data_IF_445167656559
#
_entry.id   IF_445167656559
#
_cell.length_a   1.000
_cell.length_b   1.000
_cell.length_c   1.000
_cell.angle_alpha   90.00
_cell.angle_beta   90.00
_cell.angle_gamma   90.00
#
_symmetry.space_group_name_H-M   'P 1'
#
loop_
_entity.id
_entity.type
_entity.pdbx_description
1 polymer ?
#
# COMPACT_ATOMS: atom_id res chain seq x y z
N UNK A 1 -7.39 -0.03 22.43
CA UNK A 1 -5.93 -0.21 22.05
C UNK A 1 -6.09 0.06 21.05
N UNK A 2 -4.68 1.07 20.75
CA UNK A 2 -4.24 1.86 19.25
C UNK A 2 -4.43 0.81 18.36
N UNK A 3 -4.65 0.93 16.85
CA UNK A 3 -4.72 0.43 15.68
C UNK A 3 -3.25 -0.09 15.92
N UNK A 4 -2.23 1.41 15.84
CA UNK A 4 -0.73 0.97 16.17
C UNK A 4 -0.27 0.03 16.83
N UNK A 5 -0.82 -0.43 18.01
CA UNK A 5 -0.46 -1.23 18.97
C UNK A 5 -1.00 -2.70 18.46
N UNK A 6 -2.43 -2.91 17.77
CA UNK A 6 -2.50 -3.94 17.09
C UNK A 6 -1.77 -4.57 16.63
N UNK A 7 -1.24 -3.64 15.13
CA UNK A 7 -0.24 -4.29 14.53
C UNK A 7 0.92 -4.52 14.69
N UNK A 8 1.52 -3.71 15.84
CA UNK A 8 2.93 -4.39 16.41
C UNK A 8 2.42 -5.63 17.25
N UNK A 9 1.81 -5.86 17.48
CA UNK A 9 1.94 -7.13 17.98
C UNK A 9 1.05 -8.37 17.82
N UNK A 10 0.14 -8.21 16.30
CA UNK A 10 0.11 -8.94 15.26
C UNK A 10 1.65 -9.46 14.42
N UNK A 11 2.38 -8.14 14.24
CA UNK A 11 3.91 -8.66 14.06
C UNK A 11 4.65 -9.22 14.58
N UNK A 12 4.98 -9.35 15.95
CA UNK A 12 5.55 -10.10 17.33
C UNK A 12 4.83 -11.65 17.09
N UNK A 13 3.58 -11.61 16.71
CA UNK A 13 3.10 -12.86 16.74
C UNK A 13 3.45 -13.46 15.34
N UNK A 14 3.23 -13.05 14.34
CA UNK A 14 3.97 -13.70 13.26
C UNK A 14 5.30 -14.22 13.47
N UNK A 15 6.47 -13.44 14.01
CA UNK A 15 7.69 -13.71 14.56
C UNK A 15 7.77 -14.76 14.79
N UNK A 16 6.91 -14.88 15.72
CA UNK A 16 7.15 -16.41 16.74
C UNK A 16 6.55 -17.77 15.73
N UNK A 17 5.75 -17.55 15.19
CA UNK A 17 5.64 -18.25 14.06
C UNK A 17 5.84 -18.75 12.50
N UNK A 18 6.64 -17.65 11.75
CA UNK A 18 6.99 -17.84 10.73
C UNK A 18 8.67 -17.43 10.85
N UNK A 19 9.69 -18.28 10.03
CA UNK A 19 10.87 -17.74 9.48
C UNK A 19 10.49 -17.19 8.24
N UNK A 20 10.28 -15.66 8.37
CA UNK A 20 10.57 -14.61 7.43
C UNK A 20 11.52 -14.62 6.69
N UNK A 21 11.67 -14.50 5.38
CA UNK A 21 13.06 -14.49 4.67
C UNK A 21 13.49 -13.02 4.94
N UNK A 22 14.65 -12.63 4.88
CA UNK A 22 15.43 -11.64 4.80
C UNK A 22 15.23 -10.90 3.46
N UNK A 23 15.39 -9.66 3.45
CA UNK A 23 15.13 -8.74 2.63
C UNK A 23 16.57 -8.60 1.43
N UNK A 24 15.79 -9.59 0.44
CA UNK A 24 16.48 -9.45 -0.87
C UNK A 24 16.85 -7.81 -1.84
N UNK A 25 15.97 -7.11 -1.70
CA UNK A 25 15.73 -5.89 -2.75
C UNK A 25 14.94 -5.10 -2.01
N UNK A 26 15.54 -3.89 -2.25
CA UNK A 26 14.61 -2.81 -1.90
C UNK A 26 14.65 -1.60 -3.74
N UNK A 27 13.24 -0.95 -3.95
CA UNK A 27 13.72 -0.09 -4.62
C UNK A 27 13.41 1.18 -4.29
N UNK A 28 13.89 2.25 -4.44
CA UNK A 28 13.53 3.54 -3.81
C UNK A 28 13.84 4.48 -5.26
N UNK A 29 12.58 4.82 -5.44
CA UNK A 29 12.62 5.58 -6.76
C UNK A 29 13.12 7.14 -5.94
N UNK A 30 13.98 8.24 -6.74
CA UNK A 30 14.11 9.35 -6.49
C UNK A 30 12.64 10.07 -5.75
N UNK A 31 12.93 10.92 -5.12
CA UNK A 31 11.95 12.10 -3.89
C UNK A 31 12.00 13.62 -4.76
N UNK A 32 11.20 13.77 -5.65
CA UNK A 32 11.49 14.70 -6.54
C UNK A 32 10.82 16.06 -6.00
N UNK A 33 10.88 17.51 -5.88
CA UNK A 33 10.19 18.56 -5.54
C UNK A 33 8.89 18.63 -6.51
N UNK A 34 8.29 19.40 -5.60
CA UNK A 34 6.95 19.75 -5.94
C UNK A 34 7.26 20.22 -7.87
N UNK A 35 6.17 19.99 -8.58
CA UNK A 35 6.37 20.32 -9.93
C UNK A 35 7.12 19.92 -11.34
N UNK A 36 8.10 19.17 -10.28
CA UNK A 36 8.77 18.06 -11.07
C UNK A 36 7.94 16.75 -12.01
N UNK A 37 8.51 15.98 -12.62
CA UNK A 37 7.60 14.76 -13.29
C UNK A 37 8.24 13.60 -12.11
N UNK A 38 7.57 12.89 -11.44
CA UNK A 38 7.60 11.68 -10.71
C UNK A 38 7.37 10.18 -11.49
N UNK A 39 8.28 9.99 -11.46
CA UNK A 39 8.94 8.07 -12.12
C UNK A 39 8.16 7.40 -11.46
N UNK A 40 7.80 7.36 -10.28
CA UNK A 40 7.18 6.45 -9.46
C UNK A 40 7.07 7.04 -7.78
N UNK A 41 5.90 6.49 -7.61
CA UNK A 41 4.83 7.64 -6.08
C UNK A 41 5.49 6.11 -5.12
N UNK A 42 6.03 4.97 -5.79
CA UNK A 42 5.89 3.76 -4.71
C UNK A 42 7.03 3.45 -4.31
N UNK A 43 7.93 3.15 -2.93
CA UNK A 43 8.37 2.31 -2.55
C UNK A 43 8.60 0.80 -2.66
N UNK A 44 9.11 -0.28 -2.80
CA UNK A 44 8.88 -1.76 -2.58
C UNK A 44 10.18 -2.19 -2.22
N UNK A 45 9.60 -3.29 -1.11
CA UNK A 45 10.71 -4.33 -0.30
C UNK A 45 10.38 -5.56 -1.03
N UNK A 46 11.29 -6.24 -1.27
CA UNK A 46 11.04 -7.84 -2.12
C UNK A 46 11.94 -8.77 -0.80
N UNK A 47 11.30 -9.30 -0.50
CA UNK A 47 11.96 -10.77 0.34
C UNK A 47 12.47 -11.70 -0.44
N UNK A 48 13.52 -12.57 0.02
CA UNK A 48 14.25 -13.77 -0.32
C UNK A 48 12.71 -14.79 -0.71
N UNK A 49 13.17 -15.58 -2.05
CA UNK A 49 11.74 -16.01 -2.34
C UNK A 49 10.88 -15.15 -3.32
N UNK A 50 10.93 -14.02 -3.03
CA UNK A 50 10.08 -12.86 -3.87
C UNK A 50 8.70 -12.42 -3.78
N UNK A 51 8.40 -13.22 -2.25
CA UNK A 51 7.28 -11.93 -1.72
C UNK A 51 7.61 -10.33 -1.84
N UNK A 52 6.75 -9.91 -2.02
CA UNK A 52 6.86 -8.17 -2.29
C UNK A 52 5.41 -7.11 -1.59
N UNK A 53 6.32 -6.11 -1.08
CA UNK A 53 5.69 -5.48 -0.17
C UNK A 53 5.62 -4.12 -1.05
N UNK A 54 4.76 -3.05 -1.18
CA UNK A 54 4.71 -1.28 -1.36
C UNK A 54 4.16 -0.93 -0.92
N UNK A 55 4.68 0.75 -0.10
CA UNK A 55 4.47 1.57 0.17
C UNK A 55 4.45 3.13 -0.83
N UNK A 56 3.47 3.75 -0.27
CA UNK A 56 3.44 5.03 -0.82
C UNK A 56 4.52 5.82 -0.24
N UNK A 57 4.59 7.02 -1.27
CA UNK A 57 6.40 7.79 -0.69
C UNK A 57 5.35 9.01 -0.09
N UNK A 58 4.95 9.21 0.87
CA UNK A 58 4.23 10.01 1.58
C UNK A 58 4.73 10.75 2.50
N UNK A 59 5.90 11.60 2.29
CA UNK A 59 6.90 12.19 3.21
C UNK A 59 7.00 14.35 2.74
N UNK A 60 6.93 14.38 3.91
CA UNK A 60 7.22 16.12 3.61
C UNK A 60 8.42 16.52 3.20
N UNK A 61 8.54 17.68 2.28
CA UNK A 61 9.39 18.15 1.51
C UNK A 61 10.84 17.88 2.21
N UNK A 62 10.77 18.42 3.73
CA UNK A 62 11.80 18.67 4.55
C UNK A 62 12.56 17.35 4.84
N UNK A 63 11.79 16.02 4.25
CA UNK A 63 12.22 14.57 4.67
C UNK A 63 12.73 14.07 3.07
N UNK A 64 13.05 15.25 2.12
CA UNK A 64 13.24 14.57 0.44
C UNK A 64 15.01 14.20 0.84
N UNK A 65 15.75 14.95 1.24
CA UNK A 65 17.27 14.82 1.40
C UNK A 65 17.62 13.58 1.95
N UNK A 66 17.15 13.72 3.52
CA UNK A 66 17.34 12.23 4.06
C UNK A 66 16.74 10.98 3.38
N UNK A 67 15.86 11.37 2.85
CA UNK A 67 15.11 9.95 1.92
C UNK A 67 15.87 9.76 0.90
N UNK A 68 15.88 10.50 0.09
CA UNK A 68 17.57 10.19 -1.02
C UNK A 68 18.56 10.01 -0.55
N UNK A 69 19.27 10.22 0.38
CA UNK A 69 20.17 9.69 1.19
C UNK A 69 20.52 8.11 1.56
N UNK A 70 19.16 7.84 1.77
CA UNK A 70 18.83 6.24 1.72
C UNK A 70 19.63 5.01 1.21
N UNK A 71 20.70 4.26 1.67
CA UNK A 71 20.89 2.98 0.71
C UNK A 71 20.36 1.88 0.86
N UNK A 72 20.29 1.32 -0.55
CA UNK A 72 20.32 -0.14 -0.06
C UNK A 72 20.48 -1.01 0.81
N UNK A 73 21.82 -1.15 0.70
CA UNK A 73 22.47 -1.54 1.84
C UNK A 73 22.43 -1.97 3.30
N UNK A 74 21.50 -0.30 3.68
CA UNK A 74 20.91 -0.22 5.39
C UNK A 74 20.38 -1.02 5.56
N UNK A 75 19.44 -1.42 4.17
CA UNK A 75 18.26 -2.59 4.51
C UNK A 75 18.20 -3.80 3.89
N UNK A 76 18.80 -3.93 3.06
CA UNK A 76 19.13 -5.28 2.08
C UNK A 76 19.99 -6.64 3.10
N UNK A 77 19.43 -7.58 2.97
CA UNK A 77 19.78 -8.76 4.10
C UNK A 77 19.42 -8.66 5.80
N UNK A 78 18.59 -7.64 5.81
CA UNK A 78 18.58 -7.55 6.69
C UNK A 78 16.27 -8.46 7.75
N UNK A 79 16.00 -8.39 8.60
CA UNK A 79 14.91 -9.19 9.03
C UNK A 79 13.78 -8.11 8.64
N UNK A 80 13.25 -8.62 8.01
CA UNK A 80 11.83 -7.32 7.36
C UNK A 80 11.06 -6.88 8.83
N UNK A 81 11.04 -8.19 9.84
CA UNK A 81 10.15 -7.84 10.68
C UNK A 81 10.60 -6.71 11.87
N UNK A 82 11.77 -6.50 11.80
CA UNK A 82 12.82 -5.19 12.34
C UNK A 82 11.95 -3.77 11.83
N UNK A 83 12.07 -3.76 10.32
CA UNK A 83 11.39 -2.49 10.48
C UNK A 83 9.99 -2.50 10.03
N UNK A 84 9.10 -3.49 10.04
CA UNK A 84 7.83 -3.79 9.91
C UNK A 84 7.38 -3.42 11.72
N UNK A 85 8.26 -3.69 12.90
CA UNK A 85 7.93 -2.89 13.94
C UNK A 85 7.89 -1.12 14.34
N UNK A 86 8.64 -0.37 13.15
CA UNK A 86 8.49 0.81 13.11
C UNK A 86 7.48 1.62 12.81
N UNK A 87 6.47 0.78 12.28
CA UNK A 87 5.07 1.31 12.03
C UNK A 87 4.69 2.11 12.91
N UNK A 88 4.97 1.96 14.09
CA UNK A 88 4.04 3.18 15.61
C UNK A 88 5.42 4.20 15.21
N UNK A 89 6.16 4.26 14.71
CA UNK A 89 6.97 5.59 14.97
C UNK A 89 6.54 6.87 14.48
N UNK A 90 6.87 7.93 14.84
CA UNK A 90 6.27 9.12 14.62
C UNK A 90 7.24 9.82 13.19
N UNK A 91 8.10 9.24 13.11
CA UNK A 91 9.05 9.44 11.95
C UNK A 91 8.81 9.15 10.62
N UNK A 92 8.09 9.90 9.33
CA UNK A 92 7.50 9.49 8.30
C UNK A 92 8.29 8.39 7.37
N UNK A 93 9.63 8.44 7.13
CA UNK A 93 10.70 7.85 7.08
C UNK A 93 10.55 6.56 7.44
N UNK A 94 10.37 6.43 8.66
CA UNK A 94 10.13 4.88 9.21
C UNK A 94 9.10 4.59 8.90
N UNK A 95 8.05 4.74 9.24
CA UNK A 95 6.45 4.43 8.27
C UNK A 95 6.04 3.89 7.06
N UNK A 96 7.21 4.45 6.26
CA UNK A 96 6.82 4.40 4.59
C UNK A 96 7.27 2.66 4.86
N UNK A 97 8.72 2.75 5.42
CA UNK A 97 9.32 1.40 5.19
C UNK A 97 9.02 0.32 5.62
N UNK A 98 8.79 0.69 7.14
CA UNK A 98 7.79 -0.39 7.63
C UNK A 98 6.52 -0.73 7.04
N UNK A 99 5.45 -0.08 6.42
CA UNK A 99 4.47 -0.58 5.33
C UNK A 99 4.96 -1.48 4.46
N UNK A 100 6.11 -0.97 3.92
CA UNK A 100 6.48 -1.38 2.88
C UNK A 100 7.09 -3.20 3.59
N UNK A 101 7.92 -3.17 4.13
CA UNK A 101 7.86 -4.47 4.97
C UNK A 101 6.34 -5.34 5.45
N UNK A 102 5.81 -4.52 5.94
CA UNK A 102 4.39 -5.03 6.72
C UNK A 102 3.69 -5.80 5.90
N UNK A 103 4.01 -4.94 4.05
CA UNK A 103 3.35 -5.36 3.11
C UNK A 103 3.62 -7.18 2.44
N UNK A 104 5.28 -6.79 2.37
CA UNK A 104 5.91 -7.95 1.79
C UNK A 104 5.86 -9.12 2.78
N UNK A 105 6.05 -9.19 4.24
CA UNK A 105 5.65 -10.21 4.86
C UNK A 105 3.96 -10.58 5.22
N UNK A 106 3.42 -10.01 4.98
CA UNK A 106 1.82 -10.09 4.54
C UNK A 106 1.90 -11.45 3.21
N UNK A 107 2.36 -10.75 2.14
CA UNK A 107 2.23 -11.27 1.45
C UNK A 107 3.41 -12.74 1.54
N UNK A 108 4.20 -12.79 2.11
CA UNK A 108 4.95 -14.01 2.36
C UNK A 108 4.21 -15.10 3.32
N UNK A 109 3.51 -14.55 4.19
CA UNK A 109 2.53 -15.56 5.09
C UNK A 109 1.45 -15.88 4.72
N UNK A 110 0.59 -15.30 3.43
CA UNK A 110 -0.52 -15.63 2.85
C UNK A 110 -0.18 -16.69 1.41
N UNK A 111 1.11 -16.65 0.90
CA UNK A 111 1.82 -17.72 0.26
C UNK A 111 1.95 -19.64 0.74
N UNK A 112 2.67 -18.75 2.59
CA UNK A 112 3.09 -19.59 3.14
C UNK A 112 1.79 -20.62 3.78
N UNK A 113 0.60 -19.90 3.54
CA UNK A 113 -0.66 -20.69 4.34
C UNK A 113 -1.78 -21.06 3.18
N UNK A 114 -1.06 -21.07 2.07
CA UNK A 114 -2.58 -21.13 0.75
C UNK A 114 -2.88 -20.55 0.63
N UNK A 115 -2.85 -19.39 1.01
CA UNK A 115 -4.23 -18.44 1.28
C UNK A 115 -5.01 -17.94 -0.13
N UNK A 116 -6.30 -18.09 -0.54
CA UNK A 116 -7.07 -18.22 -1.55
C UNK A 116 -6.90 -16.89 -2.71
N UNK A 117 -5.81 -16.45 -2.91
CA UNK A 117 -6.20 -15.24 -3.54
C UNK A 117 -7.12 -14.88 -4.77
N UNK A 118 -8.12 -13.65 -4.80
CA UNK A 118 -8.67 -13.56 -5.54
C UNK A 118 -8.04 -12.56 -6.87
N UNK A 119 -7.72 -13.44 -8.18
CA UNK A 119 -6.45 -12.86 -9.20
C UNK A 119 -7.63 -12.82 -10.08
N UNK A 120 -9.36 -12.93 -10.14
CA UNK A 120 -10.34 -12.78 -11.36
C UNK A 120 -10.86 -12.23 -11.23
N UNK A 121 -11.16 -11.82 -10.18
CA UNK A 121 -12.10 -10.36 -9.78
C UNK A 121 -11.68 -8.91 -10.20
N UNK A 122 -12.38 -8.09 -10.29
CA UNK A 122 -12.24 -6.53 -10.72
C UNK A 122 -11.52 -5.91 -9.46
N UNK A 123 -11.63 -4.84 -9.32
CA UNK A 123 -10.89 -4.18 -8.54
C UNK A 123 -12.16 -3.64 -7.52
N UNK A 124 -13.83 -4.14 -7.60
CA UNK A 124 -14.38 -4.03 -6.52
C UNK A 124 -14.39 -5.19 -5.86
N UNK A 125 -13.74 -6.40 -6.34
CA UNK A 125 -13.53 -7.85 -5.16
C UNK A 125 -14.24 -8.61 -5.06
N UNK A 126 -14.94 -8.98 -3.77
CA UNK A 126 -16.32 -9.77 -3.31
C UNK A 126 -17.32 -9.01 -3.25
N UNK A 127 -17.29 -7.54 -3.60
CA UNK A 127 -17.95 -7.06 -3.39
C UNK A 127 -19.23 -7.32 -4.55
N UNK A 128 -20.59 -7.69 -4.06
CA UNK A 128 -21.59 -7.81 -5.37
C UNK A 128 -22.59 -6.98 -5.28
N UNK A 129 -22.24 -5.70 -6.46
CA UNK A 129 -22.74 -4.87 -6.91
C UNK A 129 -24.11 -5.38 -7.20
N UNK A 130 -25.21 -5.06 -6.45
CA UNK A 130 -26.81 -5.07 -7.15
C UNK A 130 -27.41 -3.86 -7.69
N UNK A 131 -28.59 -3.79 -8.58
CA UNK A 131 -29.66 -3.07 -8.46
C UNK A 131 -30.00 -2.61 -7.41
N UNK A 132 -29.71 -1.23 -6.94
CA UNK A 132 -30.50 -0.74 -5.98
C UNK A 132 -29.64 -0.39 -4.51
N UNK A 133 -28.82 -1.09 -4.96
CA UNK A 133 -27.59 -0.51 -3.82
C UNK A 133 -26.99 0.90 -3.79
N UNK A 134 -26.14 0.99 -3.14
CA UNK A 134 -25.89 2.55 -2.74
C UNK A 134 -24.54 2.66 -2.30
N UNK A 135 -23.23 2.89 -3.48
CA UNK A 135 -22.14 2.40 -3.58
C UNK A 135 -21.30 3.95 -3.30
N UNK A 136 -20.74 4.13 -1.88
CA UNK A 136 -19.83 5.35 -1.51
C UNK A 136 -18.42 5.48 -2.19
N UNK A 137 -17.56 6.14 -2.98
CA UNK A 137 -16.73 5.74 -3.74
C UNK A 137 -15.88 7.13 -3.31
N UNK A 138 -14.86 6.93 -1.88
CA UNK A 138 -13.75 7.70 -1.84
C UNK A 138 -13.11 8.05 -2.71
N UNK A 139 -12.83 9.20 -3.79
CA UNK A 139 -11.54 9.31 -4.92
C UNK A 139 -12.35 8.85 -6.04
N UNK A 140 -12.05 9.31 -7.65
CA UNK A 140 -12.62 8.70 -8.66
C UNK A 140 -11.79 7.59 -9.00
N UNK A 141 -12.28 6.42 -9.18
CA UNK A 141 -11.62 5.57 -9.71
C UNK A 141 -12.74 5.21 -11.05
N UNK A 142 -11.95 5.78 -12.24
CA UNK A 142 -12.72 5.85 -13.68
C UNK A 142 -13.35 4.33 -14.01
N UNK A 143 -12.34 3.40 -13.72
CA UNK A 143 -12.93 1.88 -14.06
C UNK A 143 -13.89 1.86 -13.78
N UNK A 144 -13.98 1.24 -12.35
CA UNK A 144 -15.15 1.19 -11.26
C UNK A 144 -16.55 1.86 -11.40
N UNK A 145 -16.40 2.74 -11.95
CA UNK A 145 -18.00 3.60 -12.60
C UNK A 145 -18.99 3.14 -13.38
N UNK A 146 -18.20 2.67 -14.19
CA UNK A 146 -19.42 1.95 -14.98
C UNK A 146 -19.78 0.53 -15.09
N UNK A 147 -18.95 -0.17 -14.55
CA UNK A 147 -19.61 -1.23 -13.66
C UNK A 147 -20.35 -1.42 -12.58
N UNK A 148 -20.29 -0.32 -11.66
CA UNK A 148 -21.23 -0.05 -10.45
C UNK A 148 -22.34 0.75 -11.25
N UNK A 149 -22.36 1.70 -12.15
CA UNK A 149 -23.80 2.12 -13.21
C UNK A 149 -24.63 1.30 -14.13
N UNK A 150 -23.66 0.45 -14.11
CA UNK A 150 -23.97 -0.81 -15.36
C UNK A 150 -24.67 -2.02 -14.27
N UNK A 151 -24.23 -2.16 -13.71
CA UNK A 151 -25.16 -2.88 -12.14
C UNK A 151 -26.85 -2.28 -11.39
N UNK A 152 -26.56 -1.01 -12.06
CA UNK A 152 -28.25 -0.08 -11.44
C UNK A 152 -28.13 0.45 -10.19
N UNK A 153 -26.74 0.30 -9.41
CA UNK A 153 -26.95 0.98 -8.49
C UNK A 153 -26.57 2.23 -8.05
N UNK A 154 -26.78 2.76 -7.30
CA UNK A 154 -26.79 4.40 -6.87
C UNK A 154 -25.16 4.87 -6.80
N UNK A 155 -24.24 5.80 -7.33
CA UNK A 155 -23.04 6.13 -7.07
C UNK A 155 -22.77 7.39 -6.13
N UNK A 156 -22.14 7.85 -5.12
CA UNK A 156 -21.99 8.85 -4.52
C UNK A 156 -20.58 8.89 -4.73
N UNK A 157 -20.06 10.22 -5.28
CA UNK A 157 -18.72 10.48 -5.33
C UNK A 157 -18.10 11.52 -4.05
N UNK A 158 -17.11 11.04 -3.79
CA UNK A 158 -16.25 11.93 -2.19
C UNK A 158 -15.27 12.27 -3.13
N UNK A 159 -14.99 13.33 -4.14
CA UNK A 159 -13.54 13.79 -4.74
C UNK A 159 -13.40 14.68 -3.91
N UNK A 160 -11.84 15.16 -3.72
CA UNK A 160 -10.95 16.44 -3.80
C UNK A 160 -10.91 17.19 -4.89
N UNK A 161 -10.64 16.72 -6.03
CA UNK A 161 -9.88 17.09 -7.43
C UNK A 161 -11.36 17.67 -8.03
N UNK A 162 -11.91 18.85 -7.74
CA UNK A 162 -13.35 19.88 -9.19
C UNK A 162 -12.70 19.11 -10.25
N UNK A 163 -11.66 18.99 -10.75
CA UNK A 163 -11.42 19.16 -12.19
C UNK A 163 -11.30 17.46 -12.62
N UNK A 164 -11.66 16.60 -11.74
CA UNK A 164 -11.99 15.33 -12.11
C UNK A 164 -13.32 15.05 -11.66
N UNK A 165 -14.74 16.08 -10.92
CA UNK A 165 -15.57 15.92 -11.30
C UNK A 165 -16.27 16.28 -11.97
N UNK A 166 -16.11 17.41 -12.22
CA UNK A 166 -15.85 17.87 -13.82
C UNK A 166 -15.97 16.91 -14.87
N UNK A 167 -15.36 16.50 -14.99
CA UNK A 167 -14.90 15.17 -16.03
C UNK A 167 -15.65 14.35 -16.03
N UNK A 168 -16.06 13.84 -14.75
CA UNK A 168 -17.24 12.59 -14.48
C UNK A 168 -18.52 12.88 -14.67
N UNK A 169 -18.81 14.06 -15.03
CA UNK A 169 -20.16 14.93 -15.22
C UNK A 169 -20.47 15.01 -16.67
N UNK A 170 -19.67 15.12 -17.24
CA UNK A 170 -19.18 15.23 -18.51
C UNK A 170 -19.36 13.98 -19.80
N UNK A 171 -19.09 12.54 -18.99
CA UNK A 171 -19.56 11.49 -19.19
C UNK A 171 -20.57 10.90 -19.01
#
# INVERSE_FOLDING_TARGET
MSLKNEFIEMITQLRARFAVPRIESIFLPPFYKDGQPKDAHFMAIVLEGGATGISYILLPDEKREAYNALQPRDVIGKDPQEFALGFGSDDPMKQIISMAAINAICQYVMKETDFPFDTVTDSLGLLSVARGDRIGMVGLFFGLTDTIKKAGAELIIIEKKEALIQKFRDL
#
